data_IF_319990713996
#
_entry.id   IF_319990713996
#
_cell.length_a   1.000
_cell.length_b   1.000
_cell.length_c   1.000
_cell.angle_alpha   90.00
_cell.angle_beta   90.00
_cell.angle_gamma   90.00
#
_symmetry.space_group_name_H-M   'P 1'
#
loop_
_entity.id
_entity.type
_entity.pdbx_description
1 polymer ?
#
# COMPACT_ATOMS: atom_id res chain seq x y z
N UNK A 1 11.46 22.41 23.18
CA UNK A 1 12.53 22.62 22.64
C UNK A 1 12.86 22.02 21.23
N UNK A 2 12.95 22.55 20.17
CA UNK A 2 13.20 21.81 18.95
C UNK A 2 14.05 20.19 18.62
N UNK A 3 15.23 20.01 19.65
CA UNK A 3 15.73 19.08 19.60
C UNK A 3 14.90 17.78 20.47
N UNK A 4 13.65 18.43 21.75
CA UNK A 4 13.48 17.51 21.89
C UNK A 4 12.12 17.18 20.96
N UNK A 5 11.35 18.11 20.37
CA UNK A 5 10.91 17.55 19.17
C UNK A 5 10.79 16.59 18.23
N UNK A 6 12.21 16.79 17.66
CA UNK A 6 13.01 15.60 16.31
C UNK A 6 12.95 14.47 17.46
N UNK A 7 13.53 14.13 18.65
CA UNK A 7 13.28 12.78 19.59
C UNK A 7 12.03 12.30 19.61
N UNK A 8 10.85 13.18 19.99
CA UNK A 8 9.64 12.72 20.12
C UNK A 8 9.29 12.13 18.97
N UNK A 9 9.03 13.02 18.02
CA UNK A 9 8.91 12.53 16.06
C UNK A 9 9.29 11.35 15.83
N UNK A 10 10.72 11.03 16.38
CA UNK A 10 11.46 9.90 15.61
C UNK A 10 11.05 8.50 16.53
N UNK A 11 10.54 8.88 18.32
CA UNK A 11 9.97 8.30 18.79
C UNK A 11 8.29 7.66 18.72
N UNK A 12 7.81 7.98 17.69
CA UNK A 12 6.77 8.12 16.88
C UNK A 12 5.34 8.93 17.71
N UNK A 13 5.89 9.79 18.80
CA UNK A 13 5.25 11.19 19.04
C UNK A 13 5.06 11.95 18.05
N UNK A 14 4.24 11.73 17.19
CA UNK A 14 3.82 12.96 16.34
C UNK A 14 3.31 14.30 17.23
N UNK A 15 2.47 14.07 18.42
CA UNK A 15 1.69 14.72 18.40
C UNK A 15 2.47 16.18 19.02
N UNK A 16 1.74 17.51 18.34
CA UNK A 16 2.31 18.64 19.02
C UNK A 16 4.08 18.45 18.88
N UNK A 17 4.66 18.15 17.96
CA UNK A 17 5.66 18.68 17.54
C UNK A 17 5.91 19.80 16.80
N UNK A 18 6.67 20.69 17.04
CA UNK A 18 6.64 22.30 16.09
C UNK A 18 7.74 22.23 15.69
N UNK A 19 9.18 21.63 16.42
CA UNK A 19 10.15 22.51 16.19
C UNK A 19 10.59 23.99 16.88
N UNK A 20 9.47 24.61 17.23
CA UNK A 20 10.20 25.60 17.92
C UNK A 20 10.83 26.64 16.79
N UNK A 21 12.03 27.22 17.28
CA UNK A 21 12.35 28.24 16.70
C UNK A 21 13.52 27.94 15.56
N UNK A 22 13.68 26.49 15.79
CA UNK A 22 14.59 26.18 14.97
C UNK A 22 13.55 26.03 13.20
N UNK A 23 12.85 25.73 13.42
CA UNK A 23 11.49 25.64 12.08
C UNK A 23 11.88 26.91 11.47
N UNK A 24 11.66 28.40 11.73
CA UNK A 24 11.74 29.48 11.49
C UNK A 24 13.25 29.69 11.00
N UNK A 25 14.48 29.01 11.42
CA UNK A 25 15.65 29.46 11.24
C UNK A 25 16.10 28.99 9.54
N UNK A 26 16.35 30.02 8.62
CA UNK A 26 16.74 29.48 7.43
C UNK A 26 17.61 28.38 7.55
N UNK A 27 18.25 27.90 8.31
CA UNK A 27 19.45 27.06 8.22
C UNK A 27 18.57 25.63 8.45
N UNK A 28 18.25 25.61 9.10
CA UNK A 28 17.23 24.16 9.72
C UNK A 28 15.78 24.27 8.67
N UNK A 29 15.16 25.19 8.32
CA UNK A 29 13.82 24.93 7.57
C UNK A 29 13.98 23.85 6.23
N UNK A 30 14.55 23.58 5.20
CA UNK A 30 15.10 22.70 4.89
C UNK A 30 14.35 21.30 5.02
N UNK A 31 15.17 20.69 6.30
CA UNK A 31 14.54 19.49 6.74
C UNK A 31 13.93 19.51 8.16
N UNK A 32 13.22 20.95 8.47
CA UNK A 32 12.30 21.03 9.76
C UNK A 32 11.12 21.43 9.18
N UNK A 33 11.00 21.79 8.16
CA UNK A 33 9.66 22.47 7.34
C UNK A 33 9.13 21.62 7.06
N UNK A 34 8.83 20.75 6.23
CA UNK A 34 8.29 19.45 5.79
C UNK A 34 7.83 18.28 6.57
N UNK A 35 8.14 17.57 8.17
CA UNK A 35 7.60 17.18 8.98
C UNK A 35 6.68 17.69 9.54
N UNK A 36 6.87 18.98 9.38
CA UNK A 36 6.12 20.49 10.09
C UNK A 36 4.44 19.90 9.45
N UNK A 37 4.76 20.49 8.13
CA UNK A 37 3.70 20.63 7.34
C UNK A 37 2.66 19.39 6.47
N UNK A 38 3.68 18.22 7.11
CA UNK A 38 3.16 16.61 6.89
C UNK A 38 1.78 16.44 8.19
N UNK A 39 2.72 17.12 9.24
CA UNK A 39 1.26 16.99 10.46
C UNK A 39 0.11 17.66 10.33
N UNK A 40 -0.44 19.15 9.02
CA UNK A 40 -1.13 19.82 9.25
C UNK A 40 -1.57 18.98 8.20
N UNK A 41 -0.77 18.15 6.97
CA UNK A 41 -1.68 17.52 5.98
C UNK A 41 -2.73 16.23 6.43
N UNK A 42 -2.01 15.02 7.41
CA UNK A 42 -2.79 14.66 8.09
C UNK A 42 -4.07 15.04 8.69
N UNK A 43 -3.93 16.24 9.30
CA UNK A 43 -5.19 16.64 9.98
C UNK A 43 -5.69 17.90 9.33
N UNK A 44 -6.25 17.32 8.04
CA UNK A 44 -7.19 18.10 7.33
C UNK A 44 -8.29 19.02 7.83
N UNK A 45 -8.81 18.49 8.84
CA UNK A 45 -10.05 19.08 9.97
C UNK A 45 -9.93 20.72 10.64
N UNK A 46 -8.28 20.78 10.41
CA UNK A 46 -7.74 22.13 11.10
C UNK A 46 -7.65 23.08 9.93
N UNK A 47 -8.13 24.36 9.99
CA UNK A 47 -7.98 25.55 9.59
C UNK A 47 -6.39 25.81 9.39
N UNK A 48 -5.91 26.00 7.99
CA UNK A 48 -4.14 26.61 7.46
C UNK A 48 -4.05 27.81 7.73
N UNK A 49 -4.80 28.13 8.83
CA UNK A 49 -4.57 29.68 9.64
C UNK A 49 -3.85 28.85 10.95
N UNK A 50 -3.62 27.88 11.60
CA UNK A 50 -3.07 26.98 12.63
C UNK A 50 -1.42 27.04 12.28
N UNK A 51 -1.63 26.72 10.95
CA UNK A 51 0.66 26.81 10.27
C UNK A 51 0.95 28.27 10.44
N UNK A 52 0.67 29.07 10.42
CA UNK A 52 0.55 30.50 10.19
C UNK A 52 0.96 30.61 11.67
N UNK A 53 0.16 29.88 12.66
CA UNK A 53 0.49 30.55 14.03
C UNK A 53 2.25 29.90 14.15
N UNK A 54 2.20 28.70 13.81
CA UNK A 54 3.56 28.02 14.52
C UNK A 54 4.74 28.44 13.41
N UNK A 55 4.32 29.12 12.58
CA UNK A 55 5.39 30.16 11.16
C UNK A 55 5.80 31.52 12.28
N UNK A 56 5.04 31.66 13.26
CA UNK A 56 5.25 33.43 13.84
C UNK A 56 6.12 33.90 13.87
N UNK A 57 6.55 35.45 13.48
CA UNK A 57 8.37 35.51 13.02
C UNK A 57 9.19 34.93 12.19
N UNK A 58 8.57 34.16 11.41
CA UNK A 58 9.40 33.74 9.95
C UNK A 58 8.92 35.07 8.79
N UNK A 59 9.60 34.67 7.96
CA UNK A 59 9.71 35.88 7.08
C UNK A 59 8.54 35.68 5.83
N UNK A 60 8.19 36.51 4.93
CA UNK A 60 7.29 35.98 3.90
C UNK A 60 7.63 34.83 2.91
N UNK A 61 8.57 34.94 2.58
CA UNK A 61 9.90 33.66 1.72
C UNK A 61 9.22 32.79 2.29
N UNK A 62 9.69 32.34 3.62
CA UNK A 62 9.31 31.10 4.78
C UNK A 62 8.16 30.38 4.90
N UNK A 63 7.43 31.56 5.24
CA UNK A 63 5.78 31.20 4.92
C UNK A 63 5.27 30.75 3.64
N UNK A 64 5.57 31.56 2.56
CA UNK A 64 5.26 30.87 1.28
C UNK A 64 5.67 29.63 1.11
N UNK A 65 6.91 29.40 1.37
CA UNK A 65 7.56 28.14 1.01
C UNK A 65 6.77 26.91 1.80
N UNK A 66 6.30 27.11 3.13
CA UNK A 66 5.61 26.24 4.10
C UNK A 66 3.95 25.88 2.94
N UNK A 67 3.47 27.13 2.71
CA UNK A 67 2.16 26.70 1.81
C UNK A 67 2.55 26.25 0.67
N UNK A 68 3.35 26.17 -0.23
CA UNK A 68 4.10 25.68 -1.24
C UNK A 68 4.18 24.00 -0.88
N UNK A 69 4.97 23.73 0.32
CA UNK A 69 5.56 22.20 0.75
C UNK A 69 3.90 21.52 1.00
N UNK A 70 3.01 22.19 1.97
CA UNK A 70 2.15 21.40 2.34
C UNK A 70 0.92 21.34 1.08
N UNK A 71 1.09 21.85 -0.08
CA UNK A 71 0.45 21.78 -0.50
C UNK A 71 0.80 20.44 -1.85
N UNK A 72 2.43 19.99 -2.24
CA UNK A 72 2.84 19.46 -2.51
C UNK A 72 2.69 18.08 -1.98
N UNK A 73 2.84 17.88 -0.53
CA UNK A 73 2.10 16.88 0.78
C UNK A 73 1.11 16.48 0.81
N UNK A 74 -0.10 17.35 0.64
CA UNK A 74 -1.48 16.92 0.43
C UNK A 74 -2.01 16.30 -1.07
N UNK A 75 -0.83 16.99 -1.83
CA UNK A 75 -1.01 16.10 -3.63
C UNK A 75 0.16 14.89 -3.70
N UNK A 76 0.50 14.64 -2.63
CA UNK A 76 1.10 13.54 -2.89
C UNK A 76 2.64 13.68 -3.42
N UNK A 77 3.26 14.69 -3.75
CA UNK A 77 4.37 15.11 -4.83
C UNK A 77 5.20 15.54 -4.08
N UNK A 78 5.27 15.47 -3.15
CA UNK A 78 6.92 16.28 -2.00
C UNK A 78 7.45 14.98 -2.28
N UNK A 79 9.06 15.49 -2.67
CA UNK A 79 10.10 14.64 -2.87
C UNK A 79 11.34 15.56 -2.08
N UNK A 80 11.83 14.37 -1.18
CA UNK A 80 13.10 14.56 -0.59
C UNK A 80 14.23 14.04 -1.15
N UNK A 81 14.73 15.19 -1.83
CA UNK A 81 16.58 15.42 -2.72
C UNK A 81 17.26 16.17 -1.58
N UNK A 82 17.85 15.42 -0.66
CA UNK A 82 19.16 15.94 -0.71
C UNK A 82 20.44 16.02 -1.72
N UNK A 83 21.15 17.15 -1.28
CA UNK A 83 22.63 17.26 -2.37
C UNK A 83 23.55 15.80 -2.09
N UNK A 84 24.21 15.92 -3.02
CA UNK A 84 25.58 14.85 -2.53
C UNK A 84 25.12 13.13 -2.16
N UNK A 85 26.50 12.71 -1.75
CA UNK A 85 26.12 10.92 -2.07
C UNK A 85 25.68 10.80 -0.95
N UNK A 86 24.88 11.51 -0.23
CA UNK A 86 23.54 10.96 0.60
C UNK A 86 22.03 10.97 -0.36
N UNK A 87 22.36 11.95 -1.16
CA UNK A 87 20.81 12.28 -1.58
C UNK A 87 20.95 11.11 -2.64
N UNK A 88 22.08 10.83 -3.41
CA UNK A 88 22.08 9.27 -4.48
C UNK A 88 21.29 8.16 -3.76
N UNK A 89 21.62 8.07 -2.49
CA UNK A 89 21.02 6.60 -1.77
C UNK A 89 19.81 6.67 -1.49
N UNK A 90 19.27 8.12 -0.84
CA UNK A 90 17.96 8.60 -0.98
C UNK A 90 16.69 8.54 -1.96
N UNK A 91 17.41 8.51 -3.17
CA UNK A 91 16.75 8.32 -4.38
C UNK A 91 16.91 6.97 -4.75
N UNK A 92 17.76 6.19 -4.81
CA UNK A 92 17.69 4.65 -4.51
C UNK A 92 16.70 4.12 -3.49
N UNK A 93 16.73 4.28 -2.00
CA UNK A 93 16.04 3.89 -1.02
C UNK A 93 14.31 4.29 -1.53
N UNK A 94 14.60 5.21 -1.83
CA UNK A 94 12.71 5.99 -2.52
C UNK A 94 12.48 5.09 -3.34
N UNK A 95 13.33 4.71 -4.30
CA UNK A 95 12.76 3.76 -5.84
C UNK A 95 12.14 2.67 -5.43
N UNK A 96 13.20 2.06 -4.07
CA UNK A 96 12.65 0.65 -3.49
C UNK A 96 11.48 0.77 -2.88
N UNK A 97 11.02 1.57 -2.28
CA UNK A 97 10.07 1.87 -1.54
C UNK A 97 8.75 2.46 -2.37
N UNK A 98 8.90 3.10 -3.44
CA UNK A 98 7.86 3.08 -4.38
C UNK A 98 7.42 1.42 -4.61
N UNK A 99 8.36 0.29 -4.91
CA UNK A 99 8.09 -0.59 -5.42
C UNK A 99 7.48 -1.68 -4.71
N UNK A 100 7.51 -1.02 -3.23
CA UNK A 100 7.12 -1.70 -2.13
C UNK A 100 8.43 -2.58 -1.39
N UNK A 101 9.32 -2.02 -1.50
CA UNK A 101 10.50 -2.96 -0.85
C UNK A 101 10.65 -1.85 0.58
N UNK A 102 10.08 -2.22 1.51
CA UNK A 102 9.90 -0.92 2.78
C UNK A 102 11.16 -1.37 3.51
N UNK A 103 12.08 -2.48 3.75
CA UNK A 103 12.72 -2.80 4.40
C UNK A 103 14.40 -2.42 3.67
N UNK A 104 14.08 -3.35 2.53
CA UNK A 104 15.52 -2.64 1.53
C UNK A 104 16.01 -1.66 1.59
N UNK A 105 14.53 -0.42 1.66
CA UNK A 105 14.55 1.17 1.37
C UNK A 105 15.65 1.77 2.84
N UNK A 106 14.73 1.09 3.93
CA UNK A 106 15.73 1.51 5.28
C UNK A 106 16.91 1.53 5.35
N UNK A 107 17.20 -0.09 5.09
CA UNK A 107 18.69 -0.88 4.78
C UNK A 107 19.52 0.27 4.28
N UNK A 108 18.81 0.73 3.22
CA UNK A 108 19.71 2.04 2.13
C UNK A 108 20.04 2.72 2.50
N UNK A 109 19.09 3.49 3.32
CA UNK A 109 19.09 4.90 4.11
C UNK A 109 19.78 4.65 5.69
N UNK A 110 19.70 3.90 6.18
CA UNK A 110 20.64 3.56 7.53
C UNK A 110 21.81 3.44 7.26
N UNK A 111 22.97 2.49 5.52
CA UNK A 111 23.76 2.30 5.04
C UNK A 111 24.79 3.98 4.76
N UNK A 112 23.28 4.90 4.02
CA UNK A 112 24.04 6.21 3.71
C UNK A 112 24.25 6.90 5.20
N UNK A 113 23.23 6.87 6.42
CA UNK A 113 23.70 7.62 7.43
C UNK A 113 24.91 8.44 7.82
N UNK A 114 26.30 7.72 7.82
CA UNK A 114 27.25 8.66 7.84
C UNK A 114 27.49 9.73 6.88
N UNK A 115 27.17 9.38 5.63
CA UNK A 115 27.61 10.42 4.56
C UNK A 115 26.42 11.64 4.59
N UNK A 116 25.30 11.75 5.45
CA UNK A 116 24.76 12.66 6.55
C UNK A 116 25.22 13.77 6.91
N UNK A 117 25.39 14.75 6.57
CA UNK A 117 26.06 16.06 7.39
C UNK A 117 25.01 17.13 7.96
N UNK A 118 24.84 16.96 9.74
CA UNK A 118 23.90 17.78 9.93
C UNK A 118 24.16 19.70 9.57
N UNK A 119 22.93 19.82 9.82
CA UNK A 119 23.04 21.67 9.30
C UNK A 119 23.53 22.28 10.35
N UNK A 120 23.46 21.91 11.52
CA UNK A 120 23.31 22.61 12.52
C UNK A 120 24.14 21.87 13.46
N UNK A 121 24.17 22.09 15.22
CA UNK A 121 24.55 20.97 16.33
C UNK A 121 23.12 20.95 16.66
N UNK A 122 22.12 21.53 16.24
CA UNK A 122 20.52 21.32 16.80
C UNK A 122 19.98 20.17 15.90
N UNK A 123 20.46 20.03 14.83
CA UNK A 123 20.35 19.30 13.60
C UNK A 123 20.61 17.26 14.21
N UNK A 124 19.59 16.65 14.69
CA UNK A 124 19.70 15.33 15.08
C UNK A 124 19.75 14.41 14.05
N UNK A 125 19.25 14.46 13.47
CA UNK A 125 18.75 13.27 12.10
C UNK A 125 18.18 14.42 10.70
N UNK A 126 18.26 13.39 9.44
CA UNK A 126 17.54 13.79 8.32
C UNK A 126 16.44 13.56 8.63
N UNK A 127 14.89 14.69 8.90
CA UNK A 127 13.61 14.45 8.73
C UNK A 127 13.08 15.06 7.75
N UNK A 128 13.76 15.55 6.72
CA UNK A 128 12.82 16.33 5.59
C UNK A 128 12.03 14.75 4.68
N UNK A 129 13.13 13.74 4.89
CA UNK A 129 12.22 12.34 4.38
C UNK A 129 10.80 12.33 4.74
N UNK A 130 10.54 12.84 6.09
CA UNK A 130 9.21 12.27 6.52
C UNK A 130 7.94 12.57 5.89
N UNK A 131 8.13 13.49 5.14
CA UNK A 131 7.11 14.14 4.72
C UNK A 131 7.07 13.83 2.95
N UNK A 132 7.94 12.75 2.59
CA UNK A 132 7.84 12.40 1.06
C UNK A 132 7.03 10.85 1.34
N UNK A 133 5.57 10.85 0.64
CA UNK A 133 4.79 9.92 0.08
C UNK A 133 5.60 8.41 0.33
N UNK A 134 6.82 7.81 -0.11
CA UNK A 134 7.45 6.20 -0.05
C UNK A 134 7.98 6.55 0.82
N UNK A 135 8.81 7.82 1.55
CA UNK A 135 10.14 7.38 2.61
C UNK A 135 9.38 7.73 4.10
N UNK A 136 8.27 8.70 3.86
CA UNK A 136 7.71 9.07 5.40
C UNK A 136 6.89 7.70 6.01
N UNK A 137 6.38 6.81 5.17
CA UNK A 137 6.15 5.26 6.16
C UNK A 137 7.21 4.45 6.31
N UNK A 138 8.51 4.37 5.61
CA UNK A 138 9.76 4.00 6.14
C UNK A 138 9.85 4.24 8.60
N UNK A 139 9.75 5.56 7.93
CA UNK A 139 9.51 5.42 9.62
C UNK A 139 8.70 4.88 10.99
N UNK A 140 9.54 3.96 11.53
CA UNK A 140 9.06 3.36 12.92
C UNK A 140 9.59 4.19 14.27
N UNK A 141 8.61 3.95 15.11
CA UNK A 141 9.59 3.98 16.45
C UNK A 141 11.11 3.20 16.86
N UNK A 142 10.68 1.85 15.84
CA UNK A 142 11.68 0.70 15.85
C UNK A 142 13.20 1.28 15.24
N UNK A 143 12.92 1.99 14.01
CA UNK A 143 13.99 2.27 13.11
C UNK A 143 13.95 4.26 13.66
N UNK A 144 13.18 4.56 14.30
CA UNK A 144 13.35 5.60 14.93
C UNK A 144 14.68 5.81 16.04
N UNK A 145 14.09 4.90 16.78
CA UNK A 145 15.49 4.40 17.68
C UNK A 145 16.63 4.18 17.22
N UNK A 146 16.80 3.26 16.11
CA UNK A 146 18.09 2.85 15.55
C UNK A 146 18.76 3.93 15.07
N UNK A 147 17.87 4.78 14.31
CA UNK A 147 18.82 6.04 13.58
C UNK A 147 19.38 7.02 15.02
N UNK A 148 18.45 7.03 16.18
CA UNK A 148 18.98 8.10 17.13
C UNK A 148 20.13 7.68 17.96
N UNK A 149 20.44 6.01 17.86
CA UNK A 149 21.79 5.38 18.20
C UNK A 149 22.97 5.13 16.93
N UNK A 150 22.51 5.78 15.82
CA UNK A 150 23.65 5.44 14.91
C UNK A 150 24.07 6.82 14.94
N UNK A 151 25.51 6.18 15.26
CA UNK A 151 26.84 7.24 15.29
C UNK A 151 27.03 8.06 14.13
N UNK A 152 27.69 9.49 14.13
CA UNK A 152 27.71 10.36 13.45
C UNK A 152 28.77 10.83 13.22
N UNK A 153 29.46 11.26 12.11
CA UNK A 153 31.03 12.00 11.57
C UNK A 153 31.90 11.24 12.70
N UNK A 154 32.66 10.35 12.25
CA UNK A 154 33.78 9.57 12.92
C UNK A 154 33.84 9.75 14.32
N UNK A 155 32.80 9.54 14.94
CA UNK A 155 32.37 9.11 16.24
C UNK A 155 32.25 7.48 16.19
N UNK A 156 33.46 6.62 17.11
CA UNK A 156 33.82 5.86 17.16
C UNK A 156 32.86 5.01 18.14
N UNK A 157 31.37 5.10 18.35
CA UNK A 157 30.30 4.45 18.88
C UNK A 157 30.52 3.33 18.53
N UNK A 158 29.77 2.09 19.21
CA UNK A 158 29.20 1.07 18.27
C UNK A 158 28.12 0.73 17.37
N UNK A 159 28.21 0.70 16.70
CA UNK A 159 26.88 0.63 15.64
C UNK A 159 25.78 0.07 16.57
N UNK A 160 24.40 0.42 16.53
CA UNK A 160 23.89 0.19 17.06
C UNK A 160 23.26 -1.28 16.17
N UNK A 161 22.94 -2.41 16.91
CA UNK A 161 21.66 -3.78 16.12
C UNK A 161 20.78 -3.12 15.17
N UNK A 162 21.49 -3.51 14.05
CA UNK A 162 20.34 -3.49 12.81
C UNK A 162 18.88 -3.77 13.36
N UNK A 163 17.74 -2.71 13.37
CA UNK A 163 16.55 -3.59 13.48
C UNK A 163 16.09 -4.39 12.49
N UNK A 164 15.69 -5.43 12.78
CA UNK A 164 15.25 -6.27 12.02
C UNK A 164 13.87 -6.06 10.52
N UNK A 165 14.26 -6.62 10.48
CA UNK A 165 13.21 -6.65 9.02
C UNK A 165 11.87 -6.54 9.20
N UNK A 166 10.94 -5.63 9.24
CA UNK A 166 9.73 -5.62 9.34
C UNK A 166 8.63 -6.22 8.78
N UNK A 167 8.90 -6.42 7.24
CA UNK A 167 8.13 -7.35 6.42
C UNK A 167 8.24 -8.82 6.07
N UNK A 168 6.75 -9.09 7.27
CA UNK A 168 7.14 -11.04 7.24
C UNK A 168 7.27 -11.58 5.69
N UNK A 169 8.18 -12.47 6.00
CA UNK A 169 8.42 -13.34 4.47
C UNK A 169 7.06 -13.93 4.12
N UNK A 170 6.75 -13.68 2.88
CA UNK A 170 6.14 -14.79 1.78
C UNK A 170 4.97 -14.25 2.24
N UNK A 171 3.39 -15.36 2.44
CA UNK A 171 2.27 -14.94 2.04
C UNK A 171 1.54 -14.66 2.76
N UNK A 172 1.91 -15.57 4.14
CA UNK A 172 0.93 -16.26 5.53
C UNK A 172 0.89 -14.94 5.78
N UNK A 173 0.83 -13.93 6.39
CA UNK A 173 0.56 -13.04 6.97
C UNK A 173 -0.79 -12.15 6.51
N UNK A 174 -1.21 -12.60 5.26
CA UNK A 174 -2.35 -11.92 4.57
C UNK A 174 -3.85 -12.98 5.59
N UNK A 175 -3.62 -14.04 6.13
CA UNK A 175 -4.13 -14.53 6.71
C UNK A 175 -4.37 -13.89 8.01
N UNK A 176 -3.45 -13.12 8.52
CA UNK A 176 -3.44 -12.19 10.17
C UNK A 176 -4.69 -11.29 9.94
N UNK A 177 -5.15 -10.60 10.78
CA UNK A 177 -5.99 -9.55 10.50
C UNK A 177 -5.36 -8.35 9.97
N UNK A 178 -5.81 -7.53 9.46
CA UNK A 178 -5.06 -6.16 9.05
C UNK A 178 -5.59 -5.24 10.40
N UNK A 179 -4.62 -4.23 10.74
CA UNK A 179 -5.09 -2.98 11.22
C UNK A 179 -6.46 -2.16 10.71
N UNK A 180 -7.45 -1.91 12.17
CA UNK A 180 -8.17 -0.95 11.00
C UNK A 180 -9.43 -1.63 10.96
N UNK A 181 -9.48 -3.38 10.94
CA UNK A 181 -10.54 -4.07 10.53
C UNK A 181 -10.33 -4.92 9.71
N UNK A 182 -10.61 -5.79 9.86
CA UNK A 182 -10.16 -6.90 8.68
C UNK A 182 -10.25 -7.05 7.25
N UNK A 183 -8.99 -7.82 6.56
CA UNK A 183 -8.99 -7.90 5.81
C UNK A 183 -10.10 -9.30 5.55
N UNK A 184 -11.55 -9.31 4.88
CA UNK A 184 -12.41 -10.40 4.94
C UNK A 184 -11.74 -11.20 3.59
N UNK A 185 -11.93 -10.46 2.79
CA UNK A 185 -11.65 -11.03 1.07
C UNK A 185 -10.16 -10.02 0.65
N UNK A 186 -9.66 -10.88 -0.36
CA UNK A 186 -8.32 -10.15 -1.04
C UNK A 186 -8.06 -10.84 -2.41
N UNK A 187 -7.65 -10.57 -3.32
CA UNK A 187 -7.18 -11.15 -4.98
C UNK A 187 -5.63 -9.89 -5.15
N UNK A 188 -5.02 -11.13 -5.16
CA UNK A 188 -3.96 -10.71 -6.51
C UNK A 188 -3.23 -11.47 -7.49
N UNK A 189 -2.84 -11.01 -7.90
CA UNK A 189 -1.65 -11.67 -9.71
C UNK A 189 -0.39 -11.30 -9.51
N UNK A 190 -0.03 -12.60 -9.47
CA UNK A 190 2.08 -12.63 -9.61
C UNK A 190 2.09 -13.03 -10.69
N UNK A 191 3.19 -12.11 -10.95
CA UNK A 191 3.90 -12.28 -12.82
C UNK A 191 5.08 -12.80 -12.87
N UNK A 192 5.83 -13.32 -13.26
CA UNK A 192 7.71 -13.42 -13.29
C UNK A 192 8.01 -12.98 -14.33
N UNK A 193 8.94 -12.12 -13.98
CA UNK A 193 10.17 -11.79 -14.83
C UNK A 193 9.91 -10.47 -15.34
N UNK A 194 8.74 -10.11 -14.50
CA UNK A 194 8.00 -8.34 -15.55
C UNK A 194 8.19 -7.15 -14.75
N UNK A 195 8.25 -6.31 -14.85
CA UNK A 195 8.20 -4.86 -14.43
C UNK A 195 6.82 -4.63 -13.73
N UNK A 196 6.69 -3.84 -12.37
CA UNK A 196 5.21 -3.40 -12.21
C UNK A 196 4.76 -2.52 -13.29
N UNK A 197 5.64 -2.24 -13.90
CA UNK A 197 5.18 -0.68 -14.82
C UNK A 197 4.13 -1.58 -16.19
N UNK A 198 4.83 -2.52 -16.27
CA UNK A 198 4.11 -3.49 -17.23
C UNK A 198 3.05 -4.04 -16.95
N UNK A 199 2.43 -4.32 -15.88
CA UNK A 199 1.23 -4.83 -15.24
C UNK A 199 -0.11 -4.50 -15.79
N UNK A 200 -0.10 -2.96 -16.19
CA UNK A 200 -1.38 -2.54 -16.62
C UNK A 200 -1.75 -2.63 -18.25
N UNK A 201 -0.80 -3.20 -19.03
CA UNK A 201 -0.74 -3.60 -20.36
C UNK A 201 -1.17 -5.05 -20.48
N UNK A 202 -0.63 -5.66 -19.15
CA UNK A 202 -1.10 -7.12 -19.21
C UNK A 202 -2.67 -7.54 -18.56
N UNK A 203 -3.05 -6.59 -18.06
CA UNK A 203 -3.94 -6.98 -16.74
C UNK A 203 -5.17 -5.81 -17.39
N UNK A 204 -5.24 -4.52 -18.01
CA UNK A 204 -6.09 -4.12 -18.40
C UNK A 204 -6.57 -4.24 -19.83
N UNK A 205 -7.94 -3.89 -19.90
CA UNK A 205 -8.25 -3.52 -21.32
C UNK A 205 -8.29 -2.65 -22.45
N UNK A 206 -7.70 -1.49 -21.52
CA UNK A 206 -7.13 -0.29 -21.85
C UNK A 206 -5.93 -0.54 -23.15
N UNK A 207 -5.44 -0.29 -24.02
CA UNK A 207 -4.48 -0.44 -25.12
C UNK A 207 -3.60 1.14 -24.78
N UNK A 208 -2.74 0.93 -24.11
CA UNK A 208 -1.61 1.87 -23.69
C UNK A 208 -1.74 2.14 -22.54
N UNK A 209 -2.70 1.27 -21.49
CA UNK A 209 -2.54 1.68 -19.92
C UNK A 209 -1.33 1.84 -19.52
N UNK A 210 -1.21 2.86 -18.53
CA UNK A 210 -0.20 3.35 -17.96
C UNK A 210 -0.96 3.17 -16.37
N UNK A 211 0.50 2.75 -15.47
CA UNK A 211 0.54 3.28 -14.01
C UNK A 211 -0.61 4.36 -13.41
N UNK A 212 -1.43 4.36 -12.80
CA UNK A 212 -2.41 5.48 -12.23
C UNK A 212 -0.94 6.00 -11.05
N UNK A 213 -1.83 7.66 -10.19
CA UNK A 213 -0.89 7.80 -8.98
C UNK A 213 -0.77 7.29 -8.02
N UNK A 214 0.47 7.14 -7.16
CA UNK A 214 0.53 6.16 -5.74
C UNK A 214 -0.43 6.79 -4.79
N UNK A 215 -1.49 5.39 -4.58
CA UNK A 215 -2.69 5.85 -3.56
C UNK A 215 -2.32 5.25 -2.16
N UNK A 216 -2.52 5.41 -0.96
CA UNK A 216 -3.05 4.57 -0.34
C UNK A 216 -3.94 3.49 0.20
N UNK A 217 -4.29 2.48 0.38
CA UNK A 217 -5.26 1.44 0.90
C UNK A 217 -6.58 2.38 0.59
N UNK A 218 -6.67 3.36 1.66
CA UNK A 218 -8.30 3.95 1.67
C UNK A 218 -8.75 4.90 0.61
N UNK A 219 -7.43 5.34 0.04
CA UNK A 219 -7.94 6.56 -1.33
C UNK A 219 -8.17 4.87 -2.19
N UNK A 220 -7.72 4.23 -2.66
CA UNK A 220 -8.05 3.65 -3.49
C UNK A 220 -8.85 2.49 -3.29
N UNK A 221 -9.46 2.42 -2.32
CA UNK A 221 -10.83 1.92 -1.75
C UNK A 221 -12.18 2.89 -2.39
N UNK A 222 -11.71 4.15 -1.75
CA UNK A 222 -12.63 5.61 -2.14
C UNK A 222 -12.84 5.61 -3.59
N UNK A 223 -11.59 5.25 -4.05
CA UNK A 223 -11.40 4.94 -5.85
C UNK A 223 -12.65 4.45 -6.82
N UNK A 224 -12.28 3.20 -6.21
CA UNK A 224 -13.52 1.26 -6.57
C UNK A 224 -14.84 1.70 -6.06
N UNK A 225 -15.19 2.45 -5.41
CA UNK A 225 -16.64 2.63 -4.68
C UNK A 225 -16.97 3.98 -5.01
N UNK A 226 -16.13 5.03 -5.70
CA UNK A 226 -16.95 6.32 -6.82
C UNK A 226 -16.70 5.67 -7.91
N UNK A 227 -15.91 4.87 -8.10
CA UNK A 227 -16.44 4.67 -9.94
C UNK A 227 -17.48 3.57 -9.73
N UNK A 228 -18.14 3.20 -9.29
CA UNK A 228 -19.69 2.41 -9.29
C UNK A 228 -20.32 4.06 -9.80
N UNK A 229 -20.83 3.20 -10.87
CA UNK A 229 -21.68 3.36 -12.40
C UNK A 229 -20.77 4.38 -13.44
N UNK A 230 -19.76 3.99 -13.29
CA UNK A 230 -18.73 4.07 -14.82
C UNK A 230 -19.08 2.76 -15.84
N UNK A 231 -19.53 2.04 -15.11
CA UNK A 231 -19.25 0.80 -15.80
C UNK A 231 -20.83 -0.88 -15.08
N UNK A 232 -20.89 -1.34 -16.53
CA UNK A 232 -22.03 -1.70 -16.20
C UNK A 232 -21.98 -2.64 -14.60
N UNK A 233 -22.94 -3.09 -14.02
CA UNK A 233 -22.89 -3.41 -12.12
C UNK A 233 -22.50 -5.05 -12.42
N UNK A 234 -22.53 -5.64 -13.57
CA UNK A 234 -21.77 -7.09 -13.20
C UNK A 234 -20.14 -7.14 -13.65
N UNK A 235 -19.93 -5.99 -14.24
CA UNK A 235 -17.71 -6.19 -14.52
C UNK A 235 -17.75 -5.57 -13.24
N UNK A 236 -16.29 -6.09 -12.46
CA UNK A 236 -15.54 -6.56 -11.70
C UNK A 236 -14.02 -6.15 -12.31
N UNK A 237 -13.82 -4.89 -12.44
CA UNK A 237 -12.81 -4.32 -12.65
C UNK A 237 -11.87 -3.54 -12.03
N UNK A 238 -11.16 -4.16 -10.96
CA UNK A 238 -10.84 -3.93 -9.92
C UNK A 238 -9.52 -3.01 -9.91
N UNK A 239 -9.64 -1.71 -9.18
CA UNK A 239 -8.10 -0.72 -8.72
C UNK A 239 -7.20 -1.72 -7.75
N UNK A 240 -5.92 -1.71 -8.56
CA UNK A 240 -5.00 -2.91 -7.93
C UNK A 240 -4.07 -1.99 -7.79
N UNK A 241 -3.47 -2.34 -6.67
CA UNK A 241 -1.50 -1.81 -6.81
C UNK A 241 -1.09 -2.38 -6.50
N UNK A 242 0.15 -2.16 -7.43
CA UNK A 242 1.32 -2.58 -7.76
C UNK A 242 2.67 -2.57 -7.13
N UNK A 243 3.60 -3.61 -7.23
CA UNK A 243 5.66 -3.52 -6.93
C UNK A 243 5.72 -4.52 -7.00
N UNK A 244 6.87 -5.01 -6.64
CA UNK A 244 7.40 -6.05 -6.85
C UNK A 244 7.15 -7.41 -5.63
N UNK A 245 6.94 -8.57 -5.78
CA UNK A 245 7.14 -9.52 -5.10
C UNK A 245 8.15 -10.40 -4.02
N UNK A 246 9.20 -9.81 -4.54
CA UNK A 246 10.55 -10.75 -4.49
C UNK A 246 10.71 -11.64 -5.44
N UNK A 247 11.99 -12.28 -5.46
CA UNK A 247 12.23 -13.60 -6.67
C UNK A 247 11.94 -13.44 -8.34
N UNK A 248 12.41 -12.11 -8.46
CA UNK A 248 12.39 -11.57 -9.90
C UNK A 248 10.36 -11.67 -10.10
N UNK A 249 9.48 -11.48 -9.42
CA UNK A 249 7.89 -11.52 -9.18
C UNK A 249 7.32 -10.12 -9.28
N UNK A 250 6.78 -9.70 -9.98
CA UNK A 250 5.86 -8.41 -9.60
C UNK A 250 4.26 -8.94 -9.31
N UNK A 251 3.76 -8.27 -8.68
CA UNK A 251 2.49 -8.75 -8.22
C UNK A 251 1.52 -7.31 -8.23
N UNK A 252 0.44 -7.45 -8.38
CA UNK A 252 -1.06 -6.81 -8.49
C UNK A 252 -1.83 -7.45 -7.39
N UNK A 253 -2.26 -6.30 -6.87
CA UNK A 253 -3.20 -6.78 -5.56
C UNK A 253 -4.44 -5.54 -4.92
N UNK A 254 -5.46 -6.32 -4.58
CA UNK A 254 -6.63 -5.67 -3.99
C UNK A 254 -7.44 -5.94 -3.02
N UNK A 255 -7.48 -5.43 -2.38
CA UNK A 255 -7.44 -5.35 -0.49
C UNK A 255 -9.27 -5.45 0.04
N UNK A 256 -10.03 -5.34 -1.08
CA UNK A 256 -11.28 -5.10 -0.88
C UNK A 256 -12.08 -5.73 -2.41
N UNK A 257 -12.19 -6.76 -3.04
CA UNK A 257 -12.61 -6.86 -3.95
C UNK A 257 -14.06 -7.13 -3.97
N UNK A 258 -14.42 -7.15 -4.69
CA UNK A 258 -16.08 -7.25 -5.12
C UNK A 258 -16.46 -8.52 -4.76
N UNK A 259 -17.74 -9.16 -4.31
CA UNK A 259 -18.48 -10.23 -3.93
C UNK A 259 -17.83 -11.47 -5.61
N UNK A 260 -17.13 -12.74 -4.32
CA UNK A 260 -16.50 -14.38 -5.57
C UNK A 260 -17.96 -14.47 -5.68
N UNK A 261 -18.00 -14.60 -6.78
CA UNK A 261 -18.99 -15.36 -8.06
C UNK A 261 -18.72 -16.42 -9.23
N UNK A 262 -18.88 -17.73 -8.38
CA UNK A 262 -17.91 -18.71 -9.32
C UNK A 262 -17.99 -18.89 -10.81
N UNK A 263 -19.34 -18.73 -10.97
CA UNK A 263 -20.49 -18.92 -12.27
C UNK A 263 -19.91 -18.15 -13.17
N UNK A 264 -19.65 -16.53 -12.96
CA UNK A 264 -19.12 -15.15 -13.39
C UNK A 264 -17.90 -15.50 -13.42
N UNK A 265 -16.99 -15.74 -12.39
CA UNK A 265 -15.68 -15.47 -12.43
C UNK A 265 -14.69 -15.80 -14.01
N UNK A 266 -13.97 -15.24 -14.27
CA UNK A 266 -12.57 -15.36 -15.56
C UNK A 266 -11.67 -15.26 -14.87
N UNK A 267 -10.58 -15.92 -14.68
CA UNK A 267 -9.29 -15.46 -14.05
C UNK A 267 -8.73 -15.04 -15.48
N UNK A 268 -7.80 -13.64 -14.82
CA UNK A 268 -6.69 -12.94 -15.67
C UNK A 268 -5.07 -13.58 -16.15
N UNK A 269 -5.14 -14.84 -15.21
CA UNK A 269 -3.92 -15.61 -14.76
C UNK A 269 -3.67 -15.79 -16.92
N UNK A 270 -4.19 -16.17 -17.69
CA UNK A 270 -3.96 -16.56 -19.00
C UNK A 270 -3.28 -15.17 -19.53
N UNK A 271 -4.14 -14.10 -19.44
CA UNK A 271 -3.54 -12.63 -20.23
C UNK A 271 -2.36 -12.43 -19.39
N UNK A 272 -2.27 -12.64 -18.07
CA UNK A 272 -1.09 -12.02 -17.46
C UNK A 272 0.11 -12.60 -18.62
N UNK A 273 -0.05 -13.84 -18.48
CA UNK A 273 1.31 -15.18 -18.56
C UNK A 273 1.81 -15.10 -20.16
N UNK A 274 1.42 -14.19 -20.63
CA UNK A 274 1.71 -13.59 -22.15
C UNK A 274 3.54 -13.73 -22.04
N UNK A 275 3.92 -14.85 -22.83
CA UNK A 275 5.46 -14.91 -22.83
C UNK A 275 5.85 -15.40 -21.42
N UNK A 276 5.59 -15.43 -20.41
CA UNK A 276 5.95 -15.96 -18.80
C UNK A 276 5.58 -16.82 -18.06
N UNK A 277 5.37 -16.61 -16.79
CA UNK A 277 4.15 -17.25 -15.79
C UNK A 277 3.03 -16.06 -14.99
N UNK A 278 2.47 -16.88 -15.09
CA UNK A 278 1.64 -16.05 -13.86
C UNK A 278 0.39 -16.32 -12.75
N UNK A 279 0.58 -16.03 -11.55
CA UNK A 279 -0.25 -16.80 -10.50
C UNK A 279 -1.31 -15.75 -10.48
N UNK A 280 -2.79 -16.27 -10.04
CA UNK A 280 -4.23 -15.88 -9.20
C UNK A 280 -4.49 -16.30 -8.50
N UNK A 281 -4.34 -15.60 -7.20
CA UNK A 281 -5.22 -16.18 -6.29
C UNK A 281 -6.53 -15.01 -5.73
N UNK A 282 -7.41 -15.29 -5.53
CA UNK A 282 -8.22 -14.41 -4.29
C UNK A 282 -9.21 -15.73 -3.31
N UNK A 283 -8.63 -15.30 -2.45
CA UNK A 283 -9.09 -15.32 -1.32
C UNK A 283 -10.11 -14.79 -0.27
N UNK A 284 -11.59 -15.51 0.28
CA UNK A 284 -12.71 -15.19 1.27
C UNK A 284 -12.68 -16.10 2.13
N UNK A 285 -12.09 -16.96 2.62
CA UNK A 285 -11.80 -17.86 3.64
C UNK A 285 -12.64 -17.65 5.08
N UNK A 286 -12.77 -15.90 5.36
CA UNK A 286 -12.50 -15.29 6.58
C UNK A 286 -14.06 -14.25 6.45
N UNK A 287 -14.44 -14.52 5.31
CA UNK A 287 -15.52 -13.55 5.05
C UNK A 287 -17.06 -14.35 6.00
N UNK A 288 -17.02 -13.47 6.42
CA UNK A 288 -18.17 -13.26 7.81
C UNK A 288 -20.03 -13.15 7.71
N UNK A 289 -19.54 -12.44 6.05
CA UNK A 289 -21.01 -12.27 5.01
C UNK A 289 -21.13 -12.45 4.11
N UNK A 290 -20.28 -13.52 3.81
CA UNK A 290 -20.56 -14.42 2.68
C UNK A 290 -20.21 -15.78 2.83
N UNK A 291 -20.05 -16.69 1.96
CA UNK A 291 -20.14 -18.19 1.38
C UNK A 291 -18.02 -17.98 1.80
N UNK A 292 -17.49 -18.82 2.27
CA UNK A 292 -15.48 -19.32 1.90
C UNK A 292 -16.15 -19.22 0.87
N UNK A 293 -15.04 -18.79 0.17
CA UNK A 293 -13.98 -19.20 -0.90
C UNK A 293 -12.77 -19.20 -0.93
N UNK A 294 -11.88 -19.92 -1.59
CA UNK A 294 -10.28 -19.94 -2.13
C UNK A 294 -9.93 -20.25 -4.01
N UNK A 295 -9.44 -19.05 -4.68
CA UNK A 295 -9.25 -19.54 -5.74
C UNK A 295 -7.68 -19.29 -6.15
N UNK A 296 -7.37 -20.32 -6.59
CA UNK A 296 -6.02 -20.64 -7.42
C UNK A 296 -5.83 -20.58 -8.92
N UNK A 297 -5.24 -20.20 -9.77
CA UNK A 297 -5.08 -20.70 -10.93
C UNK A 297 -3.80 -20.23 -11.49
N UNK A 298 -2.99 -20.84 -12.37
CA UNK A 298 -1.46 -20.50 -12.69
C UNK A 298 -1.90 -20.89 -14.26
N UNK A 299 -1.21 -20.12 -15.14
CA UNK A 299 -0.68 -19.56 -16.52
C UNK A 299 0.65 -19.85 -16.80
N UNK A 300 0.76 -20.18 -17.98
CA UNK A 300 1.89 -19.80 -18.82
C UNK A 300 1.84 -19.26 -20.24
N UNK A 301 2.70 -18.66 -20.16
CA UNK A 301 2.98 -18.60 -22.14
C UNK A 301 1.17 -18.44 -22.61
N UNK A 302 0.33 -17.69 -21.73
CA UNK A 302 -1.17 -17.16 -22.19
C UNK A 302 -2.01 -18.19 -22.11
N UNK A 303 -1.71 -19.42 -21.50
CA UNK A 303 -2.05 -20.69 -21.19
C UNK A 303 -2.59 -21.42 -19.98
N UNK A 304 -3.83 -20.92 -19.42
CA UNK A 304 -3.82 -22.02 -18.06
C UNK A 304 -3.28 -22.74 -17.85
N UNK A 305 -2.76 -23.55 -16.86
CA UNK A 305 -2.09 -24.70 -16.62
C UNK A 305 -3.29 -25.77 -15.86
N UNK A 306 -3.24 -24.75 -14.70
CA UNK A 306 -4.63 -25.44 -13.66
C UNK A 306 -5.09 -24.14 -13.06
N UNK A 307 -6.10 -24.45 -12.61
CA UNK A 307 -6.79 -23.82 -11.45
C UNK A 307 -7.80 -24.72 -10.54
N UNK A 308 -7.77 -24.29 -9.50
CA UNK A 308 -8.41 -24.53 -8.09
C UNK A 308 -9.23 -23.69 -7.80
N UNK A 309 -10.70 -24.35 -7.37
CA UNK A 309 -11.71 -23.60 -7.11
C UNK A 309 -12.72 -24.04 -5.74
N UNK A 310 -11.98 -23.72 -4.43
CA UNK A 310 -13.00 -23.87 -3.57
C UNK A 310 -14.28 -22.98 -3.19
N UNK A 311 -15.22 -23.05 -3.47
CA UNK A 311 -16.46 -22.60 -3.37
C UNK A 311 -17.66 -23.64 -3.09
N UNK A 312 -19.01 -22.45 -2.26
CA UNK A 312 -19.92 -23.81 -1.88
C UNK A 312 -19.94 -24.97 -1.15
N UNK A 313 -18.80 -25.19 -0.90
CA UNK A 313 -18.43 -26.25 0.03
C UNK A 313 -17.82 -27.21 -0.84
N UNK A 314 -17.40 -27.01 -2.37
CA UNK A 314 -16.75 -27.83 -3.24
C UNK A 314 -15.31 -27.33 -3.83
N UNK A 315 -14.65 -28.54 -3.96
CA UNK A 315 -13.23 -28.46 -4.65
C UNK A 315 -13.62 -28.82 -6.24
N UNK A 316 -13.36 -27.21 -6.70
CA UNK A 316 -13.22 -28.00 -8.54
C UNK A 316 -11.51 -27.47 -9.05
N UNK A 317 -11.11 -28.28 -9.91
CA UNK A 317 -9.85 -28.18 -9.96
C UNK A 317 -10.14 -28.24 -11.99
N UNK A 318 -9.28 -27.83 -12.09
CA UNK A 318 -8.80 -27.93 -13.71
C UNK A 318 -7.09 -28.25 -13.61
N UNK A 319 -6.87 -28.82 -14.66
CA UNK A 319 -5.48 -29.27 -14.54
C UNK A 319 -5.07 -29.87 -13.45
N UNK A 320 -3.91 -30.71 -13.48
CA UNK A 320 -3.65 -31.20 -11.94
C UNK A 320 -2.40 -30.17 -11.49
N UNK A 321 -2.69 -29.25 -10.22
CA UNK A 321 -1.81 -28.71 -9.34
C UNK A 321 -0.49 -29.76 -8.97
N UNK A 322 0.52 -29.10 -8.66
CA UNK A 322 1.13 -29.88 -7.82
C UNK A 322 1.00 -30.16 -6.21
N UNK A 323 1.58 -31.60 -6.43
CA UNK A 323 1.00 -32.20 -4.87
C UNK A 323 0.99 -31.03 -3.62
N UNK A 324 2.32 -29.86 -3.45
CA UNK A 324 2.09 -28.58 -2.30
C UNK A 324 0.95 -28.58 -2.60
N UNK A 325 0.29 -27.83 -3.61
CA UNK A 325 -0.84 -27.32 -3.99
C UNK A 325 -2.40 -27.68 -4.11
N UNK A 326 -1.90 -29.23 -3.65
CA UNK A 326 -3.40 -30.21 -3.60
C UNK A 326 -4.21 -29.52 -2.44
N UNK A 327 -5.78 -29.16 -2.92
CA UNK A 327 -6.36 -28.40 -2.12
C UNK A 327 -7.01 -29.54 -0.94
N UNK A 328 -7.12 -30.74 -1.09
CA UNK A 328 -7.45 -31.96 -0.19
C UNK A 328 -6.64 -31.74 0.89
N UNK A 329 -5.53 -31.42 0.82
CA UNK A 329 -4.65 -31.27 1.91
C UNK A 329 -5.08 -30.15 3.25
N UNK A 330 -5.36 -29.38 2.73
CA UNK A 330 -6.19 -27.98 3.60
C UNK A 330 -7.15 -27.43 3.88
N UNK A 331 -8.22 -28.40 2.74
CA UNK A 331 -9.98 -27.79 3.15
C UNK A 331 -10.28 -29.26 3.42
N UNK A 332 -11.27 -29.56 4.22
CA UNK A 332 -12.11 -30.47 4.10
C UNK A 332 -13.44 -30.29 3.68
N UNK A 333 -13.99 -31.29 3.74
CA UNK A 333 -16.22 -31.30 2.79
C UNK A 333 -16.47 -30.73 3.95
N UNK A 334 -16.78 -30.17 5.28
CA UNK A 334 -17.28 -29.38 5.58
C UNK A 334 -17.35 -28.19 6.18
N UNK A 335 -15.81 -28.12 6.22
CA UNK A 335 -15.95 -26.12 6.98
C UNK A 335 -13.90 -26.07 6.55
N UNK A 336 -13.34 -24.94 6.16
CA UNK A 336 -12.49 -24.69 6.08
C UNK A 336 -11.89 -24.79 7.45
N UNK A 337 -10.33 -25.25 7.67
CA UNK A 337 -9.78 -25.33 8.79
C UNK A 337 -9.11 -23.75 9.04
N UNK A 338 -9.88 -23.28 10.78
CA UNK A 338 -8.78 -21.94 10.83
C UNK A 338 -7.43 -21.74 10.73
N UNK A 339 -6.65 -22.82 10.28
CA UNK A 339 -5.51 -22.63 9.54
C UNK A 339 -4.99 -23.06 7.98
N UNK A 340 -6.27 -23.26 7.30
CA UNK A 340 -6.44 -23.43 5.91
C UNK A 340 -5.69 -22.27 5.28
N UNK A 341 -6.50 -21.14 4.99
CA UNK A 341 -6.00 -19.75 4.49
C UNK A 341 -4.10 -19.57 4.42
N UNK A 342 -3.57 -19.73 5.93
CA UNK A 342 -2.21 -19.64 6.51
C UNK A 342 -1.88 -20.69 5.58
N UNK A 343 -1.78 -22.18 5.79
CA UNK A 343 -0.94 -23.16 5.18
C UNK A 343 -1.16 -23.32 3.42
N UNK A 344 -2.38 -22.76 3.13
CA UNK A 344 -2.78 -22.87 1.69
C UNK A 344 -1.38 -21.72 1.11
N UNK A 345 -1.59 -20.21 1.45
CA UNK A 345 -0.58 -19.20 1.24
C UNK A 345 1.11 -19.54 1.38
N UNK A 346 1.47 -20.23 2.51
CA UNK A 346 2.55 -20.94 2.94
C UNK A 346 3.20 -21.64 1.66
N UNK A 347 1.85 -22.29 1.45
CA UNK A 347 2.55 -23.73 0.05
C UNK A 347 2.69 -22.76 -1.14
N UNK A 348 1.84 -21.59 -1.73
CA UNK A 348 1.97 -20.57 -2.63
C UNK A 348 3.34 -19.84 -2.58
N UNK A 349 3.49 -19.25 -1.50
CA UNK A 349 5.05 -18.60 -1.25
C UNK A 349 6.15 -19.28 -1.64
N UNK A 350 5.93 -20.67 -0.80
CA UNK A 350 7.20 -21.65 -0.88
C UNK A 350 6.98 -22.52 -2.77
N UNK A 351 5.82 -22.69 -3.24
CA UNK A 351 5.93 -23.37 -4.09
C UNK A 351 6.84 -22.43 -5.40
N UNK A 352 6.35 -20.52 -5.44
CA UNK A 352 6.21 -19.64 -6.30
C UNK A 352 7.98 -18.59 -5.86
N UNK A 353 8.44 -19.11 -4.27
CA UNK A 353 9.46 -18.05 -4.57
C UNK A 353 9.13 -16.75 -3.79
N UNK A 354 7.34 -16.51 -3.90
CA UNK A 354 7.22 -15.32 -3.94
C UNK A 354 6.92 -14.86 -2.31
N UNK A 355 6.75 -13.40 -2.11
CA UNK A 355 5.65 -12.67 -1.17
C UNK A 355 5.75 -11.62 -1.54
N UNK A 356 4.50 -11.05 -0.73
CA UNK A 356 3.93 -9.49 -0.78
C UNK A 356 4.62 -8.47 0.82
N UNK A 357 4.73 -7.34 0.45
CA UNK A 357 4.84 -6.24 1.42
C UNK A 357 3.91 -5.89 1.98
N UNK A 358 4.02 -6.53 3.06
CA UNK A 358 2.82 -6.11 3.92
C UNK A 358 2.52 -4.31 4.32
N UNK A 359 3.90 -3.75 4.57
CA UNK A 359 4.23 -2.63 5.11
C UNK A 359 3.93 -1.83 4.03
N UNK A 360 3.99 -1.78 3.03
CA UNK A 360 4.20 -1.05 1.65
C UNK A 360 1.73 -0.94 1.37
N UNK A 361 1.47 -2.29 1.56
CA UNK A 361 0.24 -2.87 1.45
C UNK A 361 -0.55 -1.92 2.21
N UNK A 362 -0.29 -2.23 3.38
CA UNK A 362 -1.43 -1.69 4.64
C UNK A 362 -1.09 -0.33 4.98
N UNK A 363 0.29 0.52 4.55
CA UNK A 363 0.62 1.36 5.30
C UNK A 363 1.42 2.61 4.47
N UNK A 364 1.76 1.93 2.83
CA UNK A 364 2.43 2.37 2.03
C UNK A 364 1.33 3.00 1.56
N UNK A 365 2.16 4.08 0.10
CA UNK A 365 1.56 4.68 -1.70
C UNK A 365 2.19 3.30 -1.92
N UNK A 366 1.08 2.72 -2.88
CA UNK A 366 1.99 2.24 -4.25
C UNK A 366 0.91 3.07 -5.46
N UNK A 367 1.41 2.66 -6.45
CA UNK A 367 1.38 3.08 -7.98
C UNK A 367 -0.19 1.81 -8.31
N UNK A 368 -1.30 2.52 -8.82
CA UNK A 368 -2.15 1.90 -9.23
C UNK A 368 -3.00 1.75 -10.62
N UNK A 369 -3.49 0.68 -10.79
CA UNK A 369 -4.69 0.71 -12.35
C UNK A 369 -5.85 -0.36 -12.10
N UNK A 370 -6.29 0.07 -12.73
CA UNK A 370 -7.94 -0.17 -13.15
C UNK A 370 -7.44 -1.76 -14.09
N UNK A 371 -7.91 -2.66 -14.19
CA UNK A 371 -8.19 -3.76 -14.56
C UNK A 371 -9.07 -4.09 -15.53
N UNK A 372 -9.22 -5.15 -16.33
CA UNK A 372 -10.32 -5.62 -17.08
C UNK A 372 -11.23 -6.40 -16.39
N UNK A 373 -12.04 -6.73 -16.71
CA UNK A 373 -13.00 -7.37 -15.55
C UNK A 373 -12.73 -8.91 -15.61
N UNK A 374 -12.76 -8.95 -14.29
CA UNK A 374 -12.49 -10.41 -13.38
C UNK A 374 -14.48 -11.28 -13.92
N UNK A 375 -14.97 -10.50 -14.40
CA UNK A 375 -16.31 -11.15 -14.37
C UNK A 375 -16.81 -11.32 -15.66
N UNK A 376 -17.05 -12.14 -16.40
CA UNK A 376 -17.90 -12.19 -18.12
C UNK A 376 -19.25 -11.40 -17.83
N UNK A 377 -19.62 -11.19 -18.70
CA UNK A 377 -21.25 -10.63 -18.89
C UNK A 377 -22.20 -11.80 -18.65
N UNK A 378 -23.33 -11.60 -18.45
CA UNK A 378 -24.71 -12.58 -17.99
C UNK A 378 -24.72 -13.27 -19.51
N UNK A 379 -25.00 -14.26 -19.98
CA UNK A 379 -25.80 -14.55 -21.05
C UNK A 379 -27.73 -14.61 -21.04
N UNK A 380 -28.09 -14.90 -22.26
CA UNK A 380 -29.26 -14.63 -22.64
C UNK A 380 -29.87 -15.83 -21.66
N UNK A 381 -30.46 -15.51 -20.35
CA UNK A 381 -31.21 -16.18 -19.58
C UNK A 381 -30.98 -16.53 -18.41
N UNK A 382 -29.69 -15.64 -18.10
CA UNK A 382 -29.31 -15.94 -16.78
C UNK A 382 -29.48 -14.79 -15.86
N UNK A 383 -29.75 -14.93 -14.49
CA UNK A 383 -30.44 -13.81 -13.45
C UNK A 383 -29.19 -12.88 -13.15
N UNK A 384 -28.82 -11.59 -13.14
CA UNK A 384 -28.08 -11.30 -12.10
C UNK A 384 -28.43 -10.31 -11.23
N UNK A 385 -28.50 -9.85 -10.00
CA UNK A 385 -29.14 -9.62 -8.96
C UNK A 385 -28.05 -8.29 -8.77
N UNK A 386 -28.47 -6.92 -9.19
CA UNK A 386 -27.71 -5.50 -8.21
C UNK A 386 -28.00 -5.21 -7.21
N UNK A 387 -27.56 -4.80 -6.33
CA UNK A 387 -28.17 -3.94 -4.93
C UNK A 387 -27.66 -2.76 -4.67
N UNK A 388 -28.33 -1.88 -5.27
CA UNK A 388 -27.49 -0.33 -5.09
C UNK A 388 -27.95 -0.04 -3.81
N UNK A 389 -27.20 0.08 -2.78
CA UNK A 389 -27.81 0.65 -1.91
C UNK A 389 -27.38 2.37 -1.77
N UNK A 390 -28.27 3.17 -1.70
CA UNK A 390 -28.35 4.50 -1.99
C UNK A 390 -28.58 4.70 -0.04
N UNK A 391 -27.37 5.46 0.63
CA UNK A 391 -27.20 5.89 1.76
C UNK A 391 -27.78 7.52 1.30
N UNK A 392 -29.10 7.08 1.70
CA UNK A 392 -30.30 8.66 1.49
C UNK A 392 -29.13 9.63 2.64
N UNK A 393 -29.11 10.77 2.21
CA UNK A 393 -28.80 11.79 3.21
C UNK A 393 -30.26 12.52 3.34
N UNK A 394 -30.76 12.04 3.93
CA UNK A 394 -32.18 12.81 4.61
C UNK A 394 -32.04 13.92 3.97
N UNK A 395 -33.23 14.63 3.22
CA UNK A 395 -33.55 15.86 2.91
C UNK A 395 -33.55 16.40 4.37
N UNK A 396 -32.99 17.27 4.96
CA UNK A 396 -33.21 18.31 6.11
C UNK A 396 -34.48 18.94 6.07
N UNK A 397 -35.86 18.63 6.60
CA UNK A 397 -36.88 18.87 6.40
C UNK A 397 -36.86 20.39 6.39
N UNK A 398 -37.45 21.31 5.53
CA UNK A 398 -37.92 22.35 5.98
C UNK A 398 -39.18 22.60 6.29
N UNK A 399 -39.32 23.43 7.85
CA UNK A 399 -39.85 23.06 8.81
C UNK A 399 -41.22 23.89 8.14
N UNK A 400 -42.45 23.96 7.68
CA UNK A 400 -43.37 24.40 7.27
C UNK A 400 -43.82 24.76 8.82
N UNK A 401 -43.61 26.80 8.95
CA UNK A 401 -43.96 27.28 9.89
C UNK A 401 -45.14 26.76 10.14
N UNK A 402 -46.34 26.23 11.21
CA UNK A 402 -47.71 26.57 11.61
C UNK A 402 -48.29 28.05 12.22
N UNK A 403 -48.20 28.94 11.47
CA UNK A 403 -49.05 29.66 11.54
C UNK A 403 -49.64 31.01 12.71
N UNK A 404 -50.29 31.96 12.63
CA UNK A 404 -50.86 33.35 12.90
C UNK A 404 -49.74 34.30 13.26
#
# INVERSE_FOLDING_TARGET
GGLGDQIRRLLGDTSMVYFEDLVTDSRYAPDLLPPLVAEFAEHSYRDDSTLRFHLRGAGDELVARAYATLERVRDGTYRYAPAGPFGEQVERARELARWGDTDGAWRTLRDALPLWEPLGPDHLAPLGWIADPFLGPLLTPERGRELLSTPRDGQTGDAPRPTADLDPAGLAWLAEPSPGGGRASYRFVLVEGVEPEELPGRLSDEVGAVLGEPLTVWEARGRSRGEGGKFPPYEDRAVMAVGRAGGGWSFAFDHDPAPFSPQYFVSPAAAASAGTRAVVVWCGLRDGHGESFFHLSVAQDGAERYAVTYAEGQVRSDGEPPRALDPSRFLDDMEPRPEAERLLLEAVAQEFGAGLPRRAIDGGRLHTFTTRSWTRAPRDGETYLVVEISMGREPRGERADPGR
#
